data_IF_884473794365
#
_entry.id   IF_884473794365
#
_cell.length_a   1.000
_cell.length_b   1.000
_cell.length_c   1.000
_cell.angle_alpha   90.00
_cell.angle_beta   90.00
_cell.angle_gamma   90.00
#
_symmetry.space_group_name_H-M   'P 1'
#
loop_
_entity.id
_entity.type
_entity.pdbx_description
1 polymer ?
#
# COMPACT_ATOMS: atom_id res chain seq x y z
N UNK A 1 79.70 2.29 -7.99
CA UNK A 1 80.38 2.20 -8.91
C UNK A 1 80.29 1.07 -9.53
N UNK A 2 79.75 0.23 -10.67
CA UNK A 2 80.09 -0.75 -11.83
C UNK A 2 78.91 -2.36 -11.26
N UNK A 3 78.09 -2.16 -11.17
CA UNK A 3 77.67 -3.37 -11.98
C UNK A 3 78.63 -4.59 -12.57
N UNK A 4 78.37 -6.11 -12.21
CA UNK A 4 78.74 -7.10 -13.21
C UNK A 4 78.14 -8.02 -12.48
N UNK A 5 77.54 -8.60 -12.89
CA UNK A 5 77.10 -9.47 -14.51
C UNK A 5 76.18 -10.79 -14.30
N UNK A 6 75.25 -11.04 -14.53
CA UNK A 6 74.25 -11.77 -14.97
C UNK A 6 75.27 -13.49 -15.04
N UNK A 7 73.78 -14.19 -15.29
CA UNK A 7 73.16 -15.51 -15.86
C UNK A 7 73.73 -16.61 -15.96
N UNK A 8 73.25 -17.84 -15.44
CA UNK A 8 72.39 -18.72 -16.71
C UNK A 8 73.09 -19.79 -16.02
N UNK A 9 72.64 -20.94 -15.60
CA UNK A 9 72.51 -22.60 -15.69
C UNK A 9 71.49 -23.29 -14.97
N UNK A 10 70.78 -23.98 -15.84
CA UNK A 10 70.65 -25.07 -16.49
C UNK A 10 69.32 -26.05 -15.84
N UNK A 11 68.05 -26.38 -15.89
CA UNK A 11 67.26 -27.13 -16.22
C UNK A 11 67.19 -28.29 -14.96
N UNK A 12 66.57 -28.53 -14.13
CA UNK A 12 65.53 -29.55 -14.11
C UNK A 12 64.24 -29.83 -13.73
N UNK A 13 63.92 -30.67 -14.28
CA UNK A 13 62.50 -30.74 -14.96
C UNK A 13 61.39 -31.31 -13.76
N UNK A 14 60.29 -30.88 -13.73
CA UNK A 14 59.21 -31.31 -13.54
C UNK A 14 57.74 -31.04 -14.12
N UNK A 15 57.75 -31.58 -15.28
CA UNK A 15 56.12 -32.55 -15.94
C UNK A 15 54.90 -32.18 -15.32
N UNK A 16 53.98 -31.05 -14.86
CA UNK A 16 52.92 -31.62 -14.65
C UNK A 16 51.80 -30.41 -15.37
N UNK A 17 51.40 -30.67 -16.78
CA UNK A 17 50.70 -30.25 -17.30
C UNK A 17 49.16 -30.61 -16.90
N UNK A 18 48.62 -29.92 -15.66
CA UNK A 18 47.42 -30.10 -14.99
C UNK A 18 46.29 -29.58 -16.43
N UNK A 19 45.70 -30.60 -17.01
CA UNK A 19 44.45 -30.08 -17.67
C UNK A 19 43.55 -30.87 -16.69
N UNK A 20 43.37 -29.44 -16.10
CA UNK A 20 41.88 -29.54 -14.99
C UNK A 20 40.76 -29.00 -16.45
N UNK A 21 40.19 -30.20 -16.57
CA UNK A 21 39.13 -30.17 -17.53
C UNK A 21 37.89 -29.76 -17.00
N UNK A 22 37.59 -28.77 -17.63
CA UNK A 22 36.01 -28.32 -17.15
C UNK A 22 35.18 -28.95 -16.81
N UNK A 23 34.86 -28.98 -15.38
CA UNK A 23 33.84 -29.96 -14.87
C UNK A 23 32.76 -29.30 -14.87
N UNK A 24 31.52 -28.98 -16.42
CA UNK A 24 30.34 -28.84 -16.43
C UNK A 24 29.68 -29.69 -15.62
N UNK A 25 29.15 -29.29 -14.38
CA UNK A 25 28.10 -29.97 -13.75
C UNK A 25 27.96 -28.75 -12.33
N UNK A 26 28.07 -27.79 -12.26
CA UNK A 26 27.82 -26.95 -11.43
C UNK A 26 26.18 -26.69 -11.87
N UNK A 27 25.32 -27.68 -10.68
CA UNK A 27 23.70 -27.29 -11.09
C UNK A 27 23.79 -26.27 -10.98
N UNK A 28 23.32 -25.58 -12.17
CA UNK A 28 22.36 -24.05 -12.06
C UNK A 28 21.32 -24.47 -11.23
N UNK A 29 21.58 -24.65 -9.61
CA UNK A 29 20.73 -24.37 -8.88
C UNK A 29 19.86 -22.87 -9.29
N UNK A 30 18.53 -22.86 -10.07
CA UNK A 30 17.86 -21.72 -9.92
C UNK A 30 18.01 -20.86 -8.89
N UNK A 31 18.86 -19.78 -8.06
CA UNK A 31 19.15 -19.18 -6.87
C UNK A 31 18.06 -18.07 -7.57
N UNK A 32 16.46 -18.20 -7.33
CA UNK A 32 15.51 -18.10 -7.46
C UNK A 32 15.52 -16.86 -6.32
N UNK A 33 16.22 -15.96 -6.20
CA UNK A 33 17.06 -14.57 -5.17
C UNK A 33 15.75 -13.60 -6.11
N UNK A 34 14.46 -14.31 -6.54
CA UNK A 34 13.63 -13.17 -7.18
C UNK A 34 12.76 -12.96 -5.51
N UNK A 35 13.82 -12.00 -4.94
CA UNK A 35 13.24 -11.29 -3.94
C UNK A 35 12.03 -10.35 -3.83
N UNK A 36 10.64 -10.67 -4.02
CA UNK A 36 9.70 -9.89 -4.54
C UNK A 36 9.81 -9.00 -3.34
N UNK A 37 10.02 -7.51 -4.50
CA UNK A 37 10.47 -6.16 -3.47
C UNK A 37 8.49 -5.75 -3.66
N UNK A 38 8.62 -5.00 -2.65
CA UNK A 38 7.25 -4.56 -2.29
C UNK A 38 7.04 -2.74 -2.91
N UNK A 39 6.25 -2.59 -3.97
CA UNK A 39 6.50 -1.49 -5.09
C UNK A 39 4.84 -0.57 -4.61
N UNK A 40 4.15 -1.43 -4.25
CA UNK A 40 2.69 -0.91 -3.76
C UNK A 40 1.97 -2.01 -2.59
N UNK A 41 0.96 -0.87 -2.11
CA UNK A 41 0.14 -1.43 -0.87
C UNK A 41 -0.74 -0.67 -0.78
N UNK A 42 -2.29 -1.46 -1.05
CA UNK A 42 -3.37 -0.86 -1.04
C UNK A 42 -4.14 -1.38 -0.40
N UNK A 43 -4.83 -0.45 0.79
CA UNK A 43 -5.67 -1.41 2.03
C UNK A 43 -6.81 -1.03 1.69
N UNK A 44 -7.95 0.60 2.28
CA UNK A 44 -9.29 1.01 2.17
C UNK A 44 -8.89 1.52 1.12
N UNK A 45 -9.89 2.27 0.55
CA UNK A 45 -10.17 2.88 -0.99
C UNK A 45 -9.52 4.50 -0.33
N UNK A 46 -9.21 5.03 -1.80
CA UNK A 46 -8.55 6.47 -1.81
C UNK A 46 -8.07 7.14 -0.61
N UNK A 47 -7.11 5.77 0.25
CA UNK A 47 -6.16 6.39 1.18
C UNK A 47 -4.40 7.25 0.37
N UNK A 48 -4.20 6.42 -0.88
CA UNK A 48 -3.12 6.76 -1.24
C UNK A 48 -3.33 7.82 -2.36
N UNK A 49 -4.85 8.24 -2.47
CA UNK A 49 -5.15 9.03 -3.85
C UNK A 49 -5.11 10.43 -2.51
N UNK A 50 -5.77 10.71 -1.66
CA UNK A 50 -6.60 11.62 -1.05
C UNK A 50 -5.41 12.10 0.08
N UNK A 51 -4.69 10.79 0.68
CA UNK A 51 -4.51 11.68 1.86
C UNK A 51 -2.64 11.78 1.68
N UNK A 52 -2.08 10.40 1.16
CA UNK A 52 -0.73 10.59 1.16
C UNK A 52 0.28 11.65 -0.51
N UNK A 53 0.54 12.65 0.04
CA UNK A 53 1.60 13.76 -1.08
C UNK A 53 2.07 12.77 -1.88
N UNK A 54 1.88 13.51 -2.75
CA UNK A 54 2.61 12.93 -3.99
C UNK A 54 4.41 12.73 -4.36
N UNK A 55 4.93 13.32 -2.98
CA UNK A 55 6.70 13.30 -2.59
C UNK A 55 6.69 11.90 -1.58
N UNK A 56 5.64 11.38 -1.09
CA UNK A 56 5.44 10.84 0.15
C UNK A 56 5.28 8.98 -0.52
N UNK A 57 4.39 8.67 -1.88
CA UNK A 57 3.83 7.86 -2.36
C UNK A 57 4.88 6.65 -2.20
N UNK A 58 5.99 6.46 -3.07
CA UNK A 58 7.06 5.30 -2.68
C UNK A 58 7.17 4.89 -1.38
N UNK A 59 7.78 6.18 -0.54
CA UNK A 59 8.14 5.71 0.96
C UNK A 59 6.35 5.17 1.42
N UNK A 60 5.39 5.85 1.31
CA UNK A 60 4.27 4.56 2.05
C UNK A 60 4.02 3.50 1.28
N UNK A 61 4.35 3.37 0.35
CA UNK A 61 3.71 1.84 -0.62
C UNK A 61 4.77 0.88 -0.03
N UNK A 62 6.11 1.24 0.51
CA UNK A 62 7.12 0.23 0.95
C UNK A 62 6.86 0.13 2.51
N UNK A 63 6.26 1.36 3.54
CA UNK A 63 6.48 1.48 4.83
C UNK A 63 5.27 0.11 5.51
N UNK A 64 5.78 -0.72 6.15
CA UNK A 64 5.27 -1.88 6.70
C UNK A 64 4.22 -0.49 7.44
N UNK A 65 2.58 -1.92 7.42
CA UNK A 65 1.32 -1.34 7.95
C UNK A 65 1.60 -1.25 9.65
N UNK A 66 2.41 -1.96 10.04
CA UNK A 66 3.04 -1.15 11.67
C UNK A 66 3.74 -0.15 11.93
N UNK A 67 4.06 -0.08 10.85
CA UNK A 67 5.11 1.32 11.04
C UNK A 67 4.27 2.56 10.35
N UNK A 68 3.17 2.56 9.72
CA UNK A 68 2.71 3.61 8.74
C UNK A 68 1.77 4.67 9.54
N UNK A 69 1.33 4.39 10.81
CA UNK A 69 0.62 5.35 11.52
C UNK A 69 1.72 6.10 12.01
N UNK A 70 3.02 5.92 12.95
CA UNK A 70 3.97 6.94 13.36
C UNK A 70 4.64 7.78 11.93
N UNK A 71 4.62 7.10 10.46
CA UNK A 71 5.35 7.56 10.16
C UNK A 71 4.33 8.88 9.33
N UNK A 72 3.28 8.67 8.95
CA UNK A 72 2.20 9.22 7.85
C UNK A 72 1.07 9.84 8.69
N UNK A 73 0.43 9.49 10.19
CA UNK A 73 -0.67 9.91 10.47
C UNK A 73 -0.48 11.39 10.94
N UNK A 74 0.61 12.32 11.00
CA UNK A 74 0.44 13.47 11.02
C UNK A 74 0.53 14.73 9.96
N UNK A 75 0.95 13.74 8.89
CA UNK A 75 0.65 14.72 7.04
C UNK A 75 -0.94 14.15 6.68
N UNK A 76 -1.44 12.73 7.53
CA UNK A 76 -2.88 12.91 7.02
C UNK A 76 -3.27 13.84 7.46
N UNK A 77 -3.00 14.18 9.45
CA UNK A 77 -3.67 15.19 9.41
C UNK A 77 -3.78 16.46 8.69
N UNK A 78 -2.72 16.88 8.53
CA UNK A 78 -2.35 18.30 8.12
C UNK A 78 -3.28 18.07 6.53
N UNK A 79 -3.29 16.87 5.75
CA UNK A 79 -3.97 17.05 4.64
C UNK A 79 -5.25 16.95 5.40
N UNK A 80 -5.84 16.46 6.11
CA UNK A 80 -7.27 16.39 6.44
C UNK A 80 -7.81 18.25 6.31
N UNK A 81 -7.10 18.41 7.79
CA UNK A 81 -7.24 20.25 8.04
C UNK A 81 -7.10 21.30 6.73
N UNK A 82 -6.22 20.71 5.91
CA UNK A 82 -5.93 21.19 4.39
C UNK A 82 -7.09 21.16 3.50
N UNK A 83 -8.00 19.59 3.16
CA UNK A 83 -9.19 19.81 2.53
C UNK A 83 -10.24 20.51 3.30
N UNK A 84 -10.49 20.26 4.32
CA UNK A 84 -11.45 21.04 5.34
C UNK A 84 -10.97 21.70 6.62
N UNK A 85 -10.43 22.78 6.49
CA UNK A 85 -10.25 24.14 7.83
C UNK A 85 -11.35 23.99 8.73
N UNK A 86 -12.38 23.67 8.23
CA UNK A 86 -13.36 23.93 9.46
C UNK A 86 -13.91 22.60 10.50
N UNK A 87 -12.84 21.73 10.29
CA UNK A 87 -12.73 20.08 10.74
C UNK A 87 -12.93 20.10 12.04
N UNK A 88 -14.24 19.52 12.56
CA UNK A 88 -13.89 19.34 13.60
C UNK A 88 -13.78 18.11 15.00
N UNK A 89 -15.30 17.33 14.17
CA UNK A 89 -15.27 15.92 13.94
C UNK A 89 -16.48 15.63 13.41
N UNK A 90 -16.34 14.45 12.57
CA UNK A 90 -16.75 13.71 11.35
C UNK A 90 -18.39 13.19 12.48
N UNK A 91 -18.87 12.45 11.20
CA UNK A 91 -20.44 12.23 11.72
C UNK A 91 -19.89 10.77 12.31
N UNK A 92 -19.03 10.16 13.03
CA UNK A 92 -18.67 9.11 13.44
C UNK A 92 -17.95 9.65 15.01
N UNK A 93 -18.49 10.85 15.45
CA UNK A 93 -17.69 11.72 16.45
C UNK A 93 -15.68 12.04 16.61
N UNK A 94 -15.62 11.22 15.63
CA UNK A 94 -13.73 11.61 15.87
C UNK A 94 -13.58 12.70 15.00
N UNK A 95 -12.34 13.01 16.24
CA UNK A 95 -11.37 14.29 16.11
C UNK A 95 -10.36 14.17 15.12
N UNK A 96 -9.49 14.45 13.90
CA UNK A 96 -9.00 15.05 13.24
C UNK A 96 -7.58 14.35 13.17
N UNK A 97 -7.37 13.90 14.63
CA UNK A 97 -6.04 12.98 15.18
C UNK A 97 -6.29 11.51 15.08
N UNK A 98 -7.52 11.18 15.78
CA UNK A 98 -8.45 10.42 15.82
C UNK A 98 -8.11 9.58 14.77
N UNK A 99 -9.52 10.25 13.34
CA UNK A 99 -9.44 10.09 12.47
C UNK A 99 -8.38 9.92 11.58
N UNK A 100 -7.17 10.32 11.44
CA UNK A 100 -6.42 10.33 10.47
C UNK A 100 -5.62 9.29 11.41
N UNK A 101 -5.41 9.02 12.66
CA UNK A 101 -4.29 7.95 13.07
C UNK A 101 -5.38 6.53 12.61
N UNK A 102 -6.47 6.07 12.68
CA UNK A 102 -7.40 5.16 12.59
C UNK A 102 -6.86 5.34 10.61
N UNK A 103 -6.85 6.30 10.02
CA UNK A 103 -6.68 6.44 8.06
C UNK A 103 -5.07 5.83 7.84
N UNK A 104 -4.61 6.64 8.78
CA UNK A 104 -2.77 6.18 8.36
C UNK A 104 -2.05 4.82 8.42
N UNK A 105 -3.24 3.72 9.05
CA UNK A 105 -2.60 2.33 8.88
C UNK A 105 -3.52 1.88 8.14
N UNK A 106 -2.88 2.05 6.27
CA UNK A 106 -3.76 1.54 5.28
C UNK A 106 -4.19 0.09 5.07
N UNK A 107 -4.79 -0.84 5.48
CA UNK A 107 -5.20 -1.96 5.86
C UNK A 107 -6.69 -2.31 5.42
N UNK A 108 -7.02 -3.09 5.38
CA UNK A 108 -8.40 -4.08 4.87
C UNK A 108 -8.44 -4.65 5.75
N UNK A 109 -9.65 -3.98 7.25
CA UNK A 109 -9.99 -4.38 8.02
C UNK A 109 -11.19 -5.51 7.44
N UNK A 110 -11.25 -6.65 8.45
CA UNK A 110 -12.56 -7.89 7.65
C UNK A 110 -12.73 -8.17 9.27
N UNK A 111 -14.67 -7.94 9.38
CA UNK A 111 -14.93 -8.75 10.47
C UNK A 111 -14.87 -10.30 9.99
N UNK A 112 -14.30 -10.69 10.90
CA UNK A 112 -14.21 -12.71 10.77
C UNK A 112 -15.75 -12.77 11.44
N UNK A 113 -16.54 -12.20 11.88
CA UNK A 113 -18.18 -12.31 12.17
C UNK A 113 -18.71 -10.62 12.48
N UNK A 114 -19.73 -10.94 12.01
CA UNK A 114 -21.02 -9.71 12.35
C UNK A 114 -20.81 -9.48 10.93
N UNK A 115 -21.11 -8.46 10.62
CA UNK A 115 -21.88 -7.79 8.91
C UNK A 115 -20.48 -7.26 8.53
N UNK A 116 -20.04 -7.27 7.40
CA UNK A 116 -19.40 -6.66 6.43
C UNK A 116 -19.84 -5.50 6.13
N UNK A 117 -19.55 -4.34 6.19
CA UNK A 117 -19.38 -3.43 5.76
C UNK A 117 -18.46 -2.27 5.58
N UNK A 118 -18.79 -1.43 4.47
CA UNK A 118 -17.82 0.15 5.47
C UNK A 118 -18.39 1.03 6.03
N UNK A 119 -19.67 1.04 6.00
CA UNK A 119 -20.57 2.36 6.78
C UNK A 119 -21.79 1.85 7.14
N UNK A 120 -22.80 1.15 7.83
CA UNK A 120 -24.06 1.24 7.28
C UNK A 120 -24.77 2.14 8.68
N UNK A 121 -24.43 2.71 9.85
CA UNK A 121 -24.69 3.87 10.98
C UNK A 121 -24.48 2.87 11.96
N UNK A 122 -23.77 1.95 12.53
CA UNK A 122 -23.49 0.89 13.37
C UNK A 122 -22.49 0.18 13.03
N UNK A 123 -22.05 -0.25 12.30
CA UNK A 123 -20.74 -0.80 12.05
C UNK A 123 -19.94 -0.07 10.85
N UNK A 124 -18.34 0.51 11.13
CA UNK A 124 -17.15 0.90 10.87
C UNK A 124 -16.43 0.10 10.19
N UNK A 125 -15.94 0.56 8.96
CA UNK A 125 -14.26 0.18 8.66
C UNK A 125 -14.54 -1.53 8.46
N UNK A 126 -15.78 -2.36 8.47
CA UNK A 126 -15.83 -4.17 8.73
C UNK A 126 -14.95 -4.60 7.62
N UNK A 127 -14.94 -3.88 6.65
CA UNK A 127 -14.65 -4.12 5.25
C UNK A 127 -15.83 -3.27 3.83
N UNK A 128 -16.08 -4.20 3.07
CA UNK A 128 -17.15 -3.17 2.23
C UNK A 128 -17.94 -5.01 1.62
N UNK A 129 -18.71 -4.13 1.66
CA UNK A 129 -20.10 -5.08 0.67
C UNK A 129 -20.16 -4.73 -0.68
N UNK A 130 -20.69 -5.24 -1.91
CA UNK A 130 -20.70 -4.62 -3.04
C UNK A 130 -21.25 -3.83 -3.52
N UNK A 131 -22.02 -3.04 -3.01
CA UNK A 131 -23.43 -2.63 -2.44
C UNK A 131 -23.23 -0.83 -1.76
N UNK A 132 -22.04 -1.22 -1.19
CA UNK A 132 -21.70 0.26 -0.40
C UNK A 132 -21.17 1.22 -1.47
N UNK A 133 -21.72 2.24 -0.64
CA UNK A 133 -21.36 3.47 -1.67
C UNK A 133 -19.98 4.62 -0.62
N UNK A 134 -18.89 3.74 -0.82
CA UNK A 134 -17.72 4.10 -0.16
C UNK A 134 -17.38 5.46 -0.24
N UNK A 135 -17.21 5.88 -1.51
CA UNK A 135 -16.90 7.16 -2.06
C UNK A 135 -17.54 8.65 -1.32
N UNK A 136 -19.24 8.02 -1.18
CA UNK A 136 -19.79 9.06 -0.54
C UNK A 136 -19.55 8.76 1.29
N UNK A 137 -19.69 8.05 1.60
CA UNK A 137 -19.24 7.88 3.12
C UNK A 137 -18.12 8.49 3.00
N UNK A 138 -16.85 8.45 2.45
CA UNK A 138 -15.34 8.83 2.88
C UNK A 138 -15.77 10.30 2.28
N UNK A 139 -16.49 11.49 1.77
CA UNK A 139 -16.47 12.56 1.33
C UNK A 139 -17.66 12.96 2.28
N UNK A 140 -18.25 12.34 2.88
CA UNK A 140 -19.28 12.21 4.33
C UNK A 140 -18.13 12.99 5.65
N UNK A 141 -17.27 11.73 6.04
CA UNK A 141 -16.70 11.93 6.93
C UNK A 141 -15.29 13.04 7.35
N UNK A 142 -15.11 13.17 5.88
CA UNK A 142 -14.39 14.48 5.77
C UNK A 142 -14.35 15.58 5.80
N UNK A 143 -16.08 15.98 5.30
CA UNK A 143 -16.79 17.15 5.15
C UNK A 143 -18.12 17.20 5.66
N UNK A 144 -18.60 15.85 6.01
CA UNK A 144 -19.90 16.45 7.04
C UNK A 144 -20.27 16.92 8.31
N UNK A 145 -19.49 16.74 8.73
CA UNK A 145 -19.09 17.54 10.64
C UNK A 145 -19.85 16.51 11.23
N UNK A 146 -20.31 16.39 12.65
CA UNK A 146 -20.45 15.80 13.22
C UNK A 146 -22.30 15.34 13.06
N UNK A 147 -23.05 16.30 12.31
CA UNK A 147 -24.27 16.18 12.22
C UNK A 147 -24.59 15.19 11.09
N UNK A 148 -23.55 14.90 9.93
CA UNK A 148 -23.40 14.96 8.66
C UNK A 148 -23.74 15.61 8.04
N UNK A 149 -24.21 16.98 8.76
CA UNK A 149 -24.75 17.63 6.85
C UNK A 149 -23.97 19.10 6.78
N UNK A 150 -23.06 19.27 7.40
CA UNK A 150 -21.52 20.24 6.96
C UNK A 150 -21.62 20.06 5.59
N UNK A 151 -21.15 21.09 4.63
CA UNK A 151 -20.81 20.87 3.45
C UNK A 151 -21.55 20.64 2.72
N UNK A 152 -22.34 20.37 2.43
CA UNK A 152 -23.97 19.46 1.84
C UNK A 152 -23.40 19.44 0.09
N UNK A 153 -22.66 19.75 -0.47
CA UNK A 153 -22.22 19.94 -2.02
C UNK A 153 -20.97 19.61 -2.12
N UNK A 154 -20.53 18.97 -1.15
CA UNK A 154 -18.63 17.83 -1.11
C UNK A 154 -18.96 16.46 -0.44
N UNK A 155 -20.64 16.27 0.29
CA UNK A 155 -20.61 14.97 0.91
C UNK A 155 -20.96 13.80 0.06
N UNK A 156 -20.85 13.88 -1.15
CA UNK A 156 -21.65 13.06 -2.17
C UNK A 156 -20.68 13.00 -3.22
N UNK A 157 -20.72 11.85 -4.05
CA UNK A 157 -19.77 11.88 -4.95
C UNK A 157 -21.20 12.06 -6.80
N UNK A 158 -22.23 11.57 -6.45
CA UNK A 158 -23.19 11.57 -7.06
C UNK A 158 -23.32 10.61 -7.76
N UNK A 159 -23.34 9.61 -7.38
CA UNK A 159 -23.47 7.72 -8.12
C UNK A 159 -23.84 7.07 -7.38
N UNK A 160 -25.34 6.90 -7.63
CA UNK A 160 -26.37 6.47 -6.17
C UNK A 160 -26.35 5.02 -6.67
N UNK A 161 -26.20 4.68 -8.41
CA UNK A 161 -26.09 3.13 -8.23
C UNK A 161 -25.27 2.71 -9.69
N UNK A 162 -25.05 1.41 -9.64
CA UNK A 162 -24.76 0.74 -10.60
C UNK A 162 -25.51 0.81 -12.46
N UNK A 163 -25.01 1.04 -13.34
CA UNK A 163 -26.07 0.60 -14.24
C UNK A 163 -26.69 -0.75 -14.69
N UNK A 164 -25.72 -1.37 -14.14
CA UNK A 164 -26.67 -3.36 -13.80
C UNK A 164 -26.85 -3.54 -12.33
N UNK A 165 -27.37 -4.10 -12.40
CA UNK A 165 -27.85 -4.40 -10.97
C UNK A 165 -26.91 -5.73 -10.96
N UNK A 166 -26.74 -5.68 -9.58
CA UNK A 166 -25.65 -7.01 -8.92
C UNK A 166 -26.44 -8.12 -9.25
N UNK A 167 -25.60 -9.56 -9.41
CA UNK A 167 -26.69 -10.88 -9.33
C UNK A 167 -26.95 -11.27 -8.31
N UNK A 168 -27.64 -11.94 -7.94
CA UNK A 168 -28.02 -12.50 -6.77
C UNK A 168 -27.73 -14.01 -6.42
N UNK A 169 -26.91 -14.28 -7.28
CA UNK A 169 -25.77 -15.36 -7.16
C UNK A 169 -24.35 -15.41 -7.75
N UNK A 170 -22.95 -15.97 -7.15
CA UNK A 170 -22.23 -15.90 -7.55
C UNK A 170 -21.83 -15.98 -9.02
N UNK A 171 -21.16 -15.18 -9.98
CA UNK A 171 -20.14 -14.42 -9.08
C UNK A 171 -20.27 -12.62 -8.49
N UNK A 172 -21.97 -12.74 -8.70
CA UNK A 172 -22.61 -11.42 -7.89
C UNK A 172 -22.45 -10.10 -8.65
N UNK A 173 -21.02 -9.44 -9.31
CA UNK A 173 -20.83 -9.04 -10.38
C UNK A 173 -21.80 -8.82 -11.42
N UNK A 174 -22.17 -7.85 -11.96
CA UNK A 174 -22.74 -7.59 -13.25
C UNK A 174 -21.93 -8.11 -14.44
N UNK A 175 -22.13 -8.29 -15.85
CA UNK A 175 -21.34 -7.74 -16.71
C UNK A 175 -21.38 -7.01 -17.11
N UNK A 176 -19.82 -6.90 -18.48
CA UNK A 176 -19.63 -5.51 -18.64
C UNK A 176 -20.83 -4.88 -19.85
N UNK A 177 -20.83 -3.81 -20.04
CA UNK A 177 -20.87 -2.81 -21.16
C UNK A 177 -20.23 -3.03 -22.06
#
# INVERSE_FOLDING_TARGET
MKNILKTGFMALTVMALSFTACNEDDPVTPTDDSRYMQEDQMGRPAINTVFVSAGDKDDFNVTTPSKQGAAFASKFNDKLLALNPGYSTNALGLDAATFTGILATDVLTVATQGKTTFFDGANVLTGRALADDVISVELLLIFGGPEGTGNPGLTDDNVDANDKAFLNTFPYLATPH
#
